data_IF_121155035048
#
_entry.id   IF_121155035048
#
_cell.length_a   1.000
_cell.length_b   1.000
_cell.length_c   1.000
_cell.angle_alpha   90.00
_cell.angle_beta   90.00
_cell.angle_gamma   90.00
#
_symmetry.space_group_name_H-M   'P 1'
#
loop_
_entity.id
_entity.type
_entity.pdbx_description
1 polymer ?
#
# COMPACT_ATOMS: atom_id res chain seq x y z
N UNK A 1 9.27 12.08 5.65
CA UNK A 1 7.64 11.88 5.36
C UNK A 1 6.78 12.34 6.12
N UNK A 2 6.49 12.19 7.70
CA UNK A 2 5.27 12.44 8.44
C UNK A 2 5.39 14.33 8.81
N UNK A 3 7.05 14.81 8.67
CA UNK A 3 6.92 16.24 9.09
C UNK A 3 6.69 16.86 7.27
N UNK A 4 6.66 16.57 6.28
CA UNK A 4 6.78 16.61 4.95
C UNK A 4 5.17 17.03 5.29
N UNK A 5 4.57 15.71 5.50
CA UNK A 5 2.75 15.73 5.35
C UNK A 5 2.21 16.44 6.45
N UNK A 6 2.46 16.71 7.24
CA UNK A 6 2.59 17.86 8.52
C UNK A 6 2.38 19.24 7.69
N UNK A 7 3.35 19.56 7.12
CA UNK A 7 4.06 21.30 6.32
C UNK A 7 3.06 20.78 5.15
N UNK A 8 2.68 19.95 4.63
CA UNK A 8 1.43 19.86 3.35
C UNK A 8 0.62 19.91 3.51
N UNK A 9 0.19 19.63 4.84
CA UNK A 9 -1.62 19.55 5.24
C UNK A 9 -2.30 17.83 4.14
N UNK A 10 -1.01 16.88 4.31
CA UNK A 10 -1.59 15.67 3.45
C UNK A 10 -2.02 14.35 4.49
N UNK A 11 -3.20 13.97 3.80
CA UNK A 11 -3.93 13.12 4.72
C UNK A 11 -2.54 11.61 5.23
N UNK A 12 -1.86 11.22 4.83
CA UNK A 12 -1.29 10.11 4.91
C UNK A 12 -0.01 9.92 4.35
N UNK A 13 0.73 8.94 5.03
CA UNK A 13 2.45 8.40 4.29
C UNK A 13 2.45 7.06 4.07
N UNK A 14 2.85 6.41 3.24
CA UNK A 14 3.09 5.00 2.95
C UNK A 14 4.55 5.11 3.08
N UNK A 15 4.68 3.94 4.26
CA UNK A 15 5.83 3.54 4.69
C UNK A 15 6.11 2.30 4.29
N UNK A 16 7.13 1.61 3.70
CA UNK A 16 7.42 0.55 2.71
C UNK A 16 8.03 -0.58 3.58
N UNK A 17 8.47 -0.28 4.38
CA UNK A 17 9.28 -1.01 5.81
C UNK A 17 8.54 -0.07 6.87
N UNK A 18 7.03 -0.57 7.15
CA UNK A 18 7.35 0.01 9.08
C UNK A 18 7.04 -1.06 10.07
N UNK A 19 7.41 -2.53 9.68
CA UNK A 19 7.93 -3.29 10.79
C UNK A 19 8.76 -4.85 10.00
N UNK A 20 9.42 -5.81 11.25
CA UNK A 20 10.42 -6.72 10.37
C UNK A 20 11.75 -6.35 9.98
N UNK A 21 12.48 -6.71 9.37
CA UNK A 21 13.32 -6.52 8.69
C UNK A 21 13.33 -7.25 7.04
N UNK A 22 13.69 -6.82 6.36
CA UNK A 22 13.84 -7.03 4.50
C UNK A 22 15.21 -7.27 4.58
N UNK A 23 15.57 -7.93 3.44
CA UNK A 23 16.57 -7.90 2.51
C UNK A 23 16.07 -7.52 1.26
N UNK A 24 16.70 -6.33 0.69
CA UNK A 24 16.36 -5.50 -0.69
C UNK A 24 17.91 -5.40 -1.48
N UNK A 25 17.61 -4.21 -1.95
CA UNK A 25 18.55 -4.09 -3.37
C UNK A 25 19.58 -3.72 -2.80
N UNK A 26 19.21 -3.02 -1.71
CA UNK A 26 19.57 -1.72 -1.04
C UNK A 26 20.59 -2.38 0.20
N UNK A 27 20.47 -3.42 0.77
CA UNK A 27 20.57 -4.41 1.80
C UNK A 27 19.12 -4.42 2.34
N UNK A 28 20.03 -4.42 4.51
CA UNK A 28 19.33 -4.82 5.16
C UNK A 28 18.40 -3.97 5.67
N UNK A 29 16.83 -3.84 5.44
CA UNK A 29 15.85 -2.22 5.81
C UNK A 29 15.13 -2.99 7.04
N UNK A 30 15.37 -2.16 8.21
CA UNK A 30 14.72 -2.58 9.55
C UNK A 30 13.25 -1.97 9.72
N UNK A 31 12.19 -2.11 10.02
CA UNK A 31 11.03 -1.55 10.66
C UNK A 31 11.21 -0.71 11.76
N UNK A 32 10.82 0.59 11.37
CA UNK A 32 11.77 1.20 12.53
C UNK A 32 10.04 2.31 13.33
N UNK A 33 8.96 1.02 13.55
CA UNK A 33 7.45 1.69 14.00
C UNK A 33 7.26 2.76 14.94
N UNK A 34 8.13 2.06 16.04
CA UNK A 34 8.32 2.71 17.43
C UNK A 34 8.62 4.07 16.97
N UNK A 35 9.81 4.50 16.57
CA UNK A 35 10.42 5.61 16.64
C UNK A 35 8.93 6.64 15.46
N UNK A 36 8.60 6.14 14.30
CA UNK A 36 7.49 6.60 13.65
C UNK A 36 6.62 7.01 14.22
N UNK A 37 5.92 5.99 15.30
CA UNK A 37 4.58 6.69 16.49
C UNK A 37 4.80 7.62 17.18
N UNK A 38 6.26 7.61 17.99
CA UNK A 38 6.88 8.12 19.10
C UNK A 38 6.55 10.14 18.13
N UNK A 39 7.68 9.91 17.11
CA UNK A 39 7.74 10.91 16.07
C UNK A 39 6.38 11.83 15.46
N UNK A 40 5.74 11.15 15.12
CA UNK A 40 4.33 11.89 14.61
C UNK A 40 3.82 12.23 15.95
N UNK A 41 3.11 11.34 17.13
CA UNK A 41 2.98 12.20 18.28
C UNK A 41 3.68 13.35 18.67
N UNK A 42 5.22 13.64 18.92
CA UNK A 42 5.54 14.21 19.20
C UNK A 42 5.70 15.85 18.20
N UNK A 43 5.81 15.67 17.05
CA UNK A 43 5.03 16.81 16.39
C UNK A 43 3.49 17.35 15.69
N UNK A 44 2.54 16.68 16.76
CA UNK A 44 1.62 16.90 16.57
C UNK A 44 0.33 16.40 15.01
N UNK A 45 1.17 15.40 14.61
CA UNK A 45 0.96 15.26 13.30
C UNK A 45 -0.26 13.17 13.44
N UNK A 46 -0.97 13.53 14.31
CA UNK A 46 -1.92 12.25 14.52
C UNK A 46 -2.77 12.34 13.59
N UNK A 47 -3.23 13.07 12.89
CA UNK A 47 -4.14 13.46 11.73
C UNK A 47 -3.68 12.70 10.29
N UNK A 48 -2.09 12.65 10.34
CA UNK A 48 -1.53 12.04 9.31
C UNK A 48 -1.48 10.84 9.61
N UNK A 49 -2.01 9.65 8.75
CA UNK A 49 -2.34 8.02 8.44
C UNK A 49 -0.96 7.66 7.78
N UNK A 50 -0.86 6.07 8.69
CA UNK A 50 0.52 5.15 8.33
C UNK A 50 -0.05 4.39 7.42
N UNK A 51 0.01 4.43 6.29
CA UNK A 51 -0.49 3.32 5.58
C UNK A 51 1.28 2.45 5.24
N UNK A 52 1.21 1.42 5.53
CA UNK A 52 2.16 0.05 5.35
C UNK A 52 2.23 -0.74 4.23
N UNK A 53 3.39 -0.53 3.45
CA UNK A 53 3.18 -2.28 2.71
C UNK A 53 3.30 -3.01 2.96
N UNK A 54 3.20 -4.29 2.84
CA UNK A 54 2.66 -6.00 3.25
C UNK A 54 3.82 -6.32 2.16
N UNK A 55 4.39 -7.39 2.73
CA UNK A 55 5.72 -8.09 1.54
C UNK A 55 5.80 -7.33 0.57
N UNK A 56 6.67 -5.94 0.68
CA UNK A 56 7.75 -5.11 -0.30
C UNK A 56 8.08 -5.79 -1.51
N UNK A 57 7.73 -4.84 -2.62
CA UNK A 57 8.65 -5.37 -3.82
C UNK A 57 10.00 -5.36 -3.76
N UNK A 58 10.22 -6.36 -4.55
CA UNK A 58 12.36 -6.47 -4.76
C UNK A 58 12.85 -6.88 -3.37
N UNK A 59 11.93 -7.47 -2.47
CA UNK A 59 12.44 -7.85 -1.08
C UNK A 59 12.12 -8.77 -0.35
N UNK A 60 12.69 -9.70 0.20
CA UNK A 60 12.61 -10.89 1.24
C UNK A 60 12.50 -10.93 2.23
N UNK A 61 11.47 -11.15 3.41
CA UNK A 61 11.46 -11.10 4.61
C UNK A 61 12.70 -12.34 5.12
N UNK A 62 13.26 -11.38 5.96
CA UNK A 62 14.75 -12.12 7.21
C UNK A 62 14.55 -13.13 7.47
N UNK A 63 13.18 -13.51 7.93
CA UNK A 63 12.79 -14.52 8.72
C UNK A 63 11.12 -15.02 8.20
N UNK A 64 11.21 -16.46 8.16
CA UNK A 64 9.78 -16.63 8.05
C UNK A 64 8.91 -16.05 8.74
N UNK A 65 7.92 -15.53 8.10
CA UNK A 65 6.49 -15.47 8.57
C UNK A 65 5.18 -15.80 8.21
N UNK A 66 3.89 -16.04 8.50
CA UNK A 66 3.11 -16.16 8.14
C UNK A 66 1.94 -14.98 7.26
N UNK A 67 1.61 -15.06 6.35
CA UNK A 67 0.93 -12.99 6.29
C UNK A 67 -0.35 -13.26 7.24
N UNK A 68 -0.87 -13.88 8.54
CA UNK A 68 -1.46 -13.36 9.28
C UNK A 68 -0.52 -12.78 10.31
N UNK A 69 0.42 -13.31 10.84
CA UNK A 69 1.12 -13.02 11.30
C UNK A 69 1.85 -11.37 11.10
N UNK A 70 2.16 -11.22 9.61
CA UNK A 70 2.47 -10.25 9.03
C UNK A 70 1.38 -9.35 9.16
N UNK A 71 0.61 -9.34 8.62
CA UNK A 71 -0.68 -8.39 9.05
C UNK A 71 -1.08 -8.12 10.14
N UNK A 72 -1.33 -8.65 11.07
CA UNK A 72 -1.89 -8.48 12.47
C UNK A 72 -0.50 -7.81 13.34
N UNK A 73 1.13 -8.07 12.77
CA UNK A 73 2.28 -7.46 13.71
C UNK A 73 2.16 -5.50 12.88
N UNK A 74 2.01 -5.68 12.09
CA UNK A 74 1.73 -4.19 11.18
C UNK A 74 0.85 -3.39 11.58
N UNK A 75 -0.59 -4.06 11.71
CA UNK A 75 -1.63 -3.18 11.93
C UNK A 75 -1.45 -2.83 13.43
N UNK A 76 -1.59 -3.75 14.38
CA UNK A 76 -1.49 -3.85 15.88
C UNK A 76 -0.08 -3.48 16.83
N UNK A 77 0.59 -4.10 16.38
CA UNK A 77 2.00 -4.07 17.15
C UNK A 77 2.81 -2.66 16.57
N UNK A 78 2.53 -2.70 15.07
CA UNK A 78 3.59 -1.02 14.39
C UNK A 78 2.41 -0.27 13.94
N UNK A 79 1.35 -0.36 14.53
CA UNK A 79 0.51 0.91 14.44
C UNK A 79 0.15 1.61 13.61
N UNK A 80 0.02 0.74 12.23
CA UNK A 80 -0.91 1.37 11.19
C UNK A 80 -1.99 1.42 10.71
N UNK A 81 -2.41 2.62 10.28
CA UNK A 81 -3.64 2.74 10.28
C UNK A 81 -4.23 2.16 9.07
N UNK A 82 -3.52 1.61 8.00
CA UNK A 82 -3.68 0.79 6.81
C UNK A 82 -3.03 0.02 6.08
N UNK A 83 -3.28 -0.95 5.05
CA UNK A 83 -2.03 -2.17 4.72
C UNK A 83 -1.94 -1.34 3.60
N UNK A 84 -0.90 -1.87 2.50
CA UNK A 84 -0.99 -1.44 0.91
C UNK A 84 -0.07 -3.00 0.63
N UNK A 85 -0.70 -3.52 -0.56
CA UNK A 85 -0.54 -4.98 -0.74
C UNK A 85 -0.24 -4.58 -2.20
N UNK A 86 1.25 -4.75 -2.57
CA UNK A 86 1.43 -4.80 -3.89
C UNK A 86 2.03 -6.09 -4.34
N UNK A 87 2.40 -5.72 -5.77
CA UNK A 87 2.47 -7.19 -6.39
C UNK A 87 4.10 -7.38 -6.18
N UNK A 88 4.60 -8.33 -7.38
CA UNK A 88 5.85 -9.18 -7.03
C UNK A 88 6.90 -8.12 -7.33
N UNK A 89 7.36 -7.27 -8.40
CA UNK A 89 7.51 -6.37 -9.12
C UNK A 89 6.29 -5.39 -10.10
N UNK A 90 7.21 -4.16 -10.75
CA UNK A 90 6.99 -3.51 -11.73
C UNK A 90 6.22 -4.49 -13.34
N UNK A 91 5.14 -4.14 -13.46
CA UNK A 91 4.28 -4.70 -13.88
C UNK A 91 3.52 -6.74 -14.11
N UNK A 92 4.08 -6.86 -12.67
CA UNK A 92 3.34 -8.34 -12.52
C UNK A 92 2.59 -8.03 -11.32
N UNK A 93 0.97 -8.92 -12.12
CA UNK A 93 0.19 -8.69 -11.67
C UNK A 93 -0.11 -8.92 -10.09
N UNK A 94 -1.03 -7.95 -9.67
CA UNK A 94 -1.36 -8.76 -7.67
C UNK A 94 -1.84 -9.83 -7.83
N UNK A 95 -1.15 -10.77 -7.02
CA UNK A 95 -1.52 -11.86 -6.03
C UNK A 95 -3.22 -11.94 -5.97
N UNK A 96 -4.36 -12.36 -6.29
CA UNK A 96 -5.63 -12.05 -6.11
C UNK A 96 -6.29 -12.49 -4.71
N UNK A 97 -5.41 -14.04 -4.56
CA UNK A 97 -5.40 -14.92 -3.33
C UNK A 97 -4.77 -14.20 -2.14
N UNK A 98 -3.63 -13.82 -2.40
CA UNK A 98 -2.73 -12.86 -1.70
C UNK A 98 -3.85 -11.50 -1.05
N UNK A 99 -4.44 -10.59 -1.77
CA UNK A 99 -5.10 -9.63 -1.49
C UNK A 99 -6.03 -10.38 -0.92
N UNK A 100 -7.22 -10.91 -1.40
CA UNK A 100 -8.30 -11.38 -0.23
C UNK A 100 -7.93 -12.28 0.54
N UNK A 101 -6.74 -12.63 1.12
CA UNK A 101 -6.37 -13.21 2.24
C UNK A 101 -6.14 -12.46 3.30
N UNK A 102 -5.28 -11.17 2.70
CA UNK A 102 -4.81 -9.64 3.66
C UNK A 102 -6.36 -9.41 3.68
N UNK A 103 -7.40 -8.79 2.65
CA UNK A 103 -8.56 -8.36 3.10
C UNK A 103 -9.76 -8.75 3.96
N UNK A 104 -9.25 -10.23 3.91
CA UNK A 104 -10.11 -10.98 5.01
C UNK A 104 -9.36 -10.93 6.65
N UNK A 105 -7.92 -10.57 6.74
CA UNK A 105 -7.04 -10.88 8.00
C UNK A 105 -7.30 -9.39 8.78
N UNK A 106 -7.22 -8.46 7.94
CA UNK A 106 -7.37 -6.88 8.09
C UNK A 106 -8.58 -6.45 8.31
N UNK A 107 -9.84 -7.56 8.71
CA UNK A 107 -10.93 -7.11 8.79
C UNK A 107 -11.65 -5.60 8.75
N UNK A 108 -11.60 -4.68 9.66
CA UNK A 108 -11.94 -2.87 9.71
C UNK A 108 -10.85 -1.73 8.87
N UNK A 109 -9.90 -2.60 9.08
CA UNK A 109 -8.77 -1.26 8.43
C UNK A 109 -8.58 -1.78 6.91
N UNK A 110 -8.41 -0.27 6.51
CA UNK A 110 -8.36 0.08 4.86
C UNK A 110 -7.38 -1.24 4.33
N UNK A 111 -7.32 -1.81 2.84
CA UNK A 111 -6.41 -2.67 2.87
C UNK A 111 -6.10 -2.05 1.22
N UNK A 112 -5.47 -1.18 0.51
CA UNK A 112 -5.01 -0.14 -0.92
C UNK A 112 -4.48 -1.34 -1.32
N UNK A 113 -4.68 -1.28 -2.84
CA UNK A 113 -3.63 -1.77 -3.80
C UNK A 113 -2.29 -0.90 -4.00
N UNK A 114 -1.31 -1.21 -4.52
CA UNK A 114 -0.25 0.01 -4.05
C UNK A 114 0.53 -0.39 -5.71
N UNK A 115 0.10 -1.06 -6.43
CA UNK A 115 0.65 -1.56 -7.88
C UNK A 115 -0.31 -2.27 -8.45
N UNK A 116 0.54 -2.70 -9.90
CA UNK A 116 -0.04 -3.76 -10.81
C UNK A 116 -1.81 -3.61 -11.45
N UNK A 117 -2.37 -2.02 -10.64
CA UNK A 117 -3.76 -2.06 -11.14
C UNK A 117 -3.97 -1.53 -12.55
N UNK A 118 -4.56 -1.46 -13.46
CA UNK A 118 -5.05 -1.24 -14.64
C UNK A 118 -6.10 -1.33 -15.34
N UNK A 119 -6.93 -0.92 -16.38
CA UNK A 119 -8.15 -1.00 -16.64
C UNK A 119 -8.52 -2.27 -17.31
N UNK A 120 -7.97 -3.07 -17.48
CA UNK A 120 -7.71 -4.52 -17.59
C UNK A 120 -7.72 -5.42 -16.22
N UNK A 121 -7.48 -5.19 -15.47
CA UNK A 121 -7.78 -5.76 -14.17
C UNK A 121 -8.45 -5.32 -12.67
N UNK A 122 -9.13 -4.08 -13.21
CA UNK A 122 -9.73 -3.61 -11.85
C UNK A 122 -10.85 -3.86 -11.33
N UNK A 123 -12.39 -4.37 -12.55
CA UNK A 123 -12.99 -5.10 -12.38
C UNK A 123 -12.80 -6.49 -11.06
N UNK A 124 -11.74 -6.79 -11.34
CA UNK A 124 -11.53 -8.27 -10.60
C UNK A 124 -11.05 -8.02 -9.22
N UNK A 125 -10.29 -6.78 -9.17
CA UNK A 125 -9.72 -6.45 -8.01
C UNK A 125 -10.35 -5.75 -6.71
N UNK A 126 -11.30 -4.78 -7.50
CA UNK A 126 -12.21 -3.83 -6.87
C UNK A 126 -12.64 -4.01 -5.80
N UNK A 127 -13.36 -5.68 -5.52
CA UNK A 127 -14.30 -5.43 -4.64
C UNK A 127 -13.33 -6.29 -3.32
N UNK A 128 -11.74 -6.55 -3.67
CA UNK A 128 -11.09 -6.71 -2.40
C UNK A 128 -10.34 -5.69 -1.88
N UNK A 129 -10.31 -4.67 -2.32
CA UNK A 129 -9.53 -3.36 -2.13
C UNK A 129 -10.29 -2.04 -1.34
N UNK A 130 -10.14 -1.20 -0.46
CA UNK A 130 -10.95 0.22 -0.42
C UNK A 130 -10.27 1.09 -1.11
N UNK A 131 -9.19 0.91 -1.82
CA UNK A 131 -8.30 2.21 -2.40
C UNK A 131 -7.38 1.36 -3.40
N UNK A 132 -6.39 1.96 -4.30
CA UNK A 132 -5.42 1.93 -5.27
C UNK A 132 -5.16 3.02 -5.46
N UNK A 133 -3.47 2.85 -5.40
CA UNK A 133 -2.30 3.86 -5.55
C UNK A 133 -1.78 3.35 -7.44
N UNK A 134 -2.44 4.23 -8.70
CA UNK A 134 -2.22 3.73 -9.84
C UNK A 134 -1.30 4.95 -10.27
N UNK A 135 -0.48 4.40 -10.92
CA UNK A 135 1.16 4.86 -11.73
C UNK A 135 1.28 4.63 -13.47
N UNK A 136 1.86 3.80 -13.44
CA UNK A 136 2.16 3.04 -14.61
C UNK A 136 1.04 2.70 -15.86
N UNK A 137 0.37 2.44 -15.02
CA UNK A 137 -0.89 2.15 -16.08
C UNK A 137 -1.84 3.50 -16.61
N UNK A 138 -1.71 4.31 -16.08
CA UNK A 138 -1.84 5.53 -16.34
C UNK A 138 -1.37 6.19 -17.62
N UNK A 139 -0.14 5.97 -17.80
CA UNK A 139 1.08 6.77 -18.93
C UNK A 139 0.91 5.70 -19.88
N UNK A 140 1.24 6.16 -21.23
CA UNK A 140 1.79 5.42 -22.32
C UNK A 140 3.71 4.95 -22.61
N UNK A 141 4.36 5.57 -21.78
CA UNK A 141 5.38 4.82 -21.41
C UNK A 141 5.91 5.49 -19.72
N UNK A 142 6.98 5.06 -19.27
CA UNK A 142 7.42 5.37 -17.78
C UNK A 142 7.93 6.83 -17.62
N UNK A 143 8.35 7.17 -18.56
CA UNK A 143 8.84 8.53 -18.80
C UNK A 143 7.70 9.66 -18.84
N UNK A 144 6.67 9.43 -19.42
CA UNK A 144 5.83 10.39 -20.04
C UNK A 144 4.53 10.34 -18.46
N UNK A 145 4.08 11.82 -19.13
CA UNK A 145 2.82 12.01 -18.04
C UNK A 145 2.34 11.10 -18.09
N UNK A 146 1.09 11.49 -17.06
CA UNK A 146 -0.39 10.78 -16.66
C UNK A 146 -1.39 11.32 -17.99
N UNK A 147 -1.87 10.57 -18.55
CA UNK A 147 -2.68 10.64 -19.94
C UNK A 147 -4.18 10.92 -19.08
N UNK A 148 -4.96 11.89 -19.38
CA UNK A 148 -6.09 12.45 -18.33
C UNK A 148 -7.41 11.06 -19.08
N UNK A 149 -7.15 10.78 -20.11
CA UNK A 149 -8.21 9.63 -20.83
C UNK A 149 -7.57 8.42 -20.30
N UNK A 150 -6.91 8.30 -19.99
CA UNK A 150 -6.59 6.71 -18.94
C UNK A 150 -6.74 6.73 -17.55
N UNK A 151 -6.61 7.98 -17.38
CA UNK A 151 -7.42 7.96 -15.60
C UNK A 151 -9.37 7.86 -15.51
N UNK A 152 -9.82 9.07 -16.93
CA UNK A 152 -11.05 8.86 -16.63
C UNK A 152 -11.45 7.34 -16.87
N UNK A 153 -11.06 6.74 -17.92
CA UNK A 153 -11.28 5.11 -18.41
C UNK A 153 -11.23 4.45 -16.79
N UNK A 154 -10.40 3.89 -15.68
CA UNK A 154 -10.50 3.39 -14.97
C UNK A 154 -11.22 3.68 -13.60
N UNK A 155 -11.18 5.33 -13.49
CA UNK A 155 -12.47 5.79 -12.63
C UNK A 155 -13.75 5.41 -12.80
N UNK A 156 -13.98 5.37 -14.45
CA UNK A 156 -15.58 5.15 -14.88
C UNK A 156 -15.56 3.75 -14.30
N UNK A 157 -14.51 2.86 -14.61
CA UNK A 157 -14.67 1.10 -14.35
C UNK A 157 -14.83 1.11 -12.95
N UNK A 158 -13.99 1.54 -12.27
CA UNK A 158 -14.24 1.68 -10.24
C UNK A 158 -15.39 2.15 -10.20
N UNK A 159 -16.52 2.83 -10.53
CA UNK A 159 -17.66 3.59 -10.32
C UNK A 159 -18.28 2.47 -10.80
N UNK A 160 -19.12 1.96 -11.66
CA UNK A 160 -19.47 0.93 -12.15
C UNK A 160 -19.70 -0.58 -11.57
N UNK A 161 -18.36 -0.75 -10.85
CA UNK A 161 -17.88 -1.82 -10.06
C UNK A 161 -18.86 -1.42 -8.44
N UNK A 162 -18.78 -0.35 -8.35
CA UNK A 162 -19.28 -0.40 -6.64
C UNK A 162 -20.59 0.45 -6.44
N UNK A 163 -21.46 0.11 -7.67
CA UNK A 163 -23.13 -0.03 -7.48
C UNK A 163 -23.49 -1.01 -6.41
N UNK A 164 -23.04 -0.85 -5.13
CA UNK A 164 -23.67 -0.91 -3.59
C UNK A 164 -23.54 -0.19 -2.74
#
# INVERSE_FOLDING_TARGET
ALAIAKAAEADFIRVNILTGARLTDQGIIEGRAHEVLRFRKRIGAEHVKIFADISVKYSSALSERTLEAEVEETLHRSGADGLIVSGAGTGKPVDLERLKAVKKISQKQPVWLGSGVSTENIDQLSPFADGFIVGSSLKPSLEAPIEEKRVKELVERLRRGRLV
#
